data_IF_065515482125
#
_entry.id   IF_065515482125
#
_cell.length_a   1.000
_cell.length_b   1.000
_cell.length_c   1.000
_cell.angle_alpha   90.00
_cell.angle_beta   90.00
_cell.angle_gamma   90.00
#
_symmetry.space_group_name_H-M   'P 1'
#
loop_
_entity.id
_entity.type
_entity.pdbx_description
1 polymer ?
#
# COMPACT_ATOMS: atom_id res chain seq x y z
N UNK A 1 -2.70 8.57 -5.88
CA UNK A 1 -1.37 8.33 -6.50
C UNK A 1 -1.18 7.44 -7.13
N UNK A 2 -1.08 7.62 -8.70
CA UNK A 2 -0.59 6.59 -9.65
C UNK A 2 0.49 5.69 -9.69
N UNK A 3 0.19 4.77 -9.95
CA UNK A 3 1.79 3.65 -10.39
C UNK A 3 3.04 4.14 -10.95
N UNK A 4 2.92 5.03 -11.85
CA UNK A 4 3.93 5.83 -12.51
C UNK A 4 3.97 7.25 -11.30
N UNK A 5 3.50 7.35 -10.45
CA UNK A 5 3.79 8.83 -9.29
C UNK A 5 4.71 8.15 -8.55
N UNK A 6 4.02 6.52 -7.53
CA UNK A 6 4.94 5.34 -6.87
C UNK A 6 6.33 5.41 -7.21
N UNK A 7 6.61 4.86 -8.33
CA UNK A 7 7.70 4.50 -9.25
C UNK A 7 8.60 5.78 -9.08
N UNK A 8 8.39 6.50 -9.61
CA UNK A 8 8.89 7.92 -9.87
C UNK A 8 9.44 8.47 -8.50
N UNK A 9 8.72 8.81 -7.76
CA UNK A 9 8.61 9.14 -6.03
C UNK A 9 10.20 7.95 -5.57
N UNK A 10 9.34 6.45 -5.34
CA UNK A 10 11.12 5.90 -5.37
C UNK A 10 12.03 5.98 -5.68
N UNK A 11 11.90 6.31 -7.07
CA UNK A 11 13.68 6.54 -7.72
C UNK A 11 14.38 7.84 -7.43
N UNK A 12 13.27 8.93 -6.97
CA UNK A 12 13.92 10.16 -6.32
C UNK A 12 14.26 10.13 -4.88
N UNK A 13 13.56 9.21 -4.37
CA UNK A 13 14.16 9.39 -3.11
C UNK A 13 15.37 8.18 -2.56
N UNK A 14 15.20 7.19 -3.22
CA UNK A 14 16.28 6.16 -3.08
C UNK A 14 17.48 6.11 -4.39
N UNK A 15 18.65 6.06 -4.17
CA UNK A 15 19.27 5.81 -5.30
C UNK A 15 20.01 4.16 -5.43
N UNK A 16 19.40 3.55 -4.40
CA UNK A 16 19.49 2.11 -4.46
C UNK A 16 18.37 1.69 -5.31
N UNK A 17 18.85 1.37 -6.55
CA UNK A 17 17.93 1.20 -7.42
C UNK A 17 17.37 0.19 -7.85
N UNK A 18 16.15 -0.28 -7.69
CA UNK A 18 15.23 -1.43 -8.22
C UNK A 18 14.79 -1.04 -9.08
N UNK A 19 14.64 -1.86 -10.50
CA UNK A 19 14.05 -1.53 -11.11
C UNK A 19 12.31 -1.21 -11.30
N UNK A 20 11.87 -1.17 -12.65
CA UNK A 20 10.52 -0.16 -12.19
C UNK A 20 9.93 -1.65 -12.52
N UNK A 21 9.92 -2.35 -13.05
CA UNK A 21 9.49 -4.13 -12.71
C UNK A 21 9.05 -4.86 -11.34
N UNK A 22 10.32 -4.82 -10.79
CA UNK A 22 10.38 -4.61 -9.27
C UNK A 22 9.29 -4.19 -8.27
N UNK A 23 9.59 -2.54 -8.62
CA UNK A 23 8.76 -1.93 -7.63
C UNK A 23 7.34 -2.21 -8.08
N UNK A 24 6.95 -2.17 -9.36
CA UNK A 24 5.57 -2.39 -9.70
C UNK A 24 5.40 -3.68 -9.10
N UNK A 25 6.01 -4.86 -8.99
CA UNK A 25 5.63 -5.89 -8.11
C UNK A 25 5.24 -6.03 -6.91
N UNK A 26 6.16 -5.50 -6.21
CA UNK A 26 5.73 -4.36 -5.22
C UNK A 26 4.40 -4.18 -4.76
N UNK A 27 4.48 -3.47 -5.38
CA UNK A 27 3.19 -2.18 -5.38
C UNK A 27 1.79 -3.34 -5.76
N UNK A 28 1.94 -4.04 -6.59
CA UNK A 28 0.99 -4.60 -6.76
C UNK A 28 0.57 -6.09 -5.93
N UNK A 29 1.51 -6.36 -4.99
CA UNK A 29 1.43 -7.23 -4.00
C UNK A 29 0.77 -6.66 -3.05
N UNK A 30 1.29 -5.22 -2.35
CA UNK A 30 0.95 -4.84 -1.70
C UNK A 30 -0.86 -4.34 -2.37
N UNK A 31 -0.94 -4.14 -3.40
CA UNK A 31 -2.70 -3.57 -3.39
C UNK A 31 -3.23 -4.84 -3.59
N UNK A 32 -2.79 -6.22 -4.28
CA UNK A 32 -3.26 -7.05 -4.30
C UNK A 32 -3.91 -7.52 -2.38
N UNK A 33 -3.32 -7.74 -1.57
CA UNK A 33 -3.16 -7.93 -0.38
C UNK A 33 -4.73 -6.97 0.59
N UNK A 34 -4.53 -5.41 -0.22
CA UNK A 34 -5.77 -4.70 0.09
C UNK A 34 -6.85 -4.90 -0.58
N UNK A 35 -6.68 -5.23 -1.87
CA UNK A 35 -7.76 -5.87 -2.50
C UNK A 35 -8.71 -6.38 -1.99
N UNK A 36 -7.90 -8.01 -1.07
CA UNK A 36 -8.25 -9.29 -0.49
C UNK A 36 -8.87 -9.09 0.56
N UNK A 37 -8.13 -7.96 1.17
CA UNK A 37 -8.64 -8.08 2.54
C UNK A 37 -9.29 -6.93 3.23
N UNK A 38 -8.88 -6.05 2.69
CA UNK A 38 -10.05 -5.15 3.02
C UNK A 38 -11.16 -4.92 2.17
N UNK A 39 -11.14 -4.33 1.12
CA UNK A 39 -12.20 -4.06 -0.11
C UNK A 39 -12.83 -5.03 -0.31
N UNK A 40 -12.40 -6.57 -0.39
CA UNK A 40 -12.93 -7.70 -0.70
C UNK A 40 -13.80 -7.97 -1.89
N UNK A 41 -12.85 -7.53 -3.06
CA UNK A 41 -12.98 -6.70 -4.53
C UNK A 41 -11.71 -7.80 -5.02
N UNK A 42 -12.20 -8.63 -6.59
CA UNK A 42 -10.68 -8.94 -7.01
C UNK A 42 -9.60 -7.78 -7.76
N UNK A 43 -8.67 -8.43 -7.78
CA UNK A 43 -7.84 -7.97 -8.01
C UNK A 43 -6.58 -8.76 -9.31
N UNK A 44 -6.11 -7.35 -10.50
CA UNK A 44 -5.52 -7.78 -11.30
C UNK A 44 -3.90 -6.89 -11.58
N UNK A 45 -3.05 -8.01 -11.01
CA UNK A 45 -1.68 -7.30 -10.59
C UNK A 45 -1.20 -6.20 -11.89
N UNK A 46 -0.50 -4.95 -11.51
CA UNK A 46 0.02 -4.13 -12.64
C UNK A 46 1.10 -4.80 -13.31
N UNK A 47 0.96 -3.97 -14.32
CA UNK A 47 2.09 -4.38 -15.93
C UNK A 47 2.35 -2.93 -15.40
N UNK A 48 3.85 -2.51 -15.85
CA UNK A 48 4.53 -1.75 -16.10
C UNK A 48 5.33 -1.51 -17.67
N UNK A 49 5.40 -0.68 -18.37
CA UNK A 49 4.74 1.04 -18.07
C UNK A 49 3.32 1.06 -18.36
N UNK A 50 2.27 0.26 -19.14
CA UNK A 50 0.93 0.01 -19.66
C UNK A 50 -0.42 0.28 -18.05
N UNK A 51 0.26 0.08 -17.10
CA UNK A 51 -0.72 0.52 -16.14
C UNK A 51 -0.18 1.86 -15.32
N UNK A 52 0.83 2.79 -15.92
CA UNK A 52 1.63 3.54 -15.27
C UNK A 52 0.13 4.51 -14.83
N UNK A 53 -0.80 5.07 -15.65
CA UNK A 53 -1.92 5.93 -15.21
C UNK A 53 -2.65 5.01 -14.41
N UNK A 54 -2.94 3.93 -14.18
CA UNK A 54 -3.92 3.83 -13.11
C UNK A 54 -3.66 4.44 -11.69
N UNK A 55 -4.32 4.61 -10.65
CA UNK A 55 -4.79 4.94 -9.58
C UNK A 55 -4.86 3.73 -8.25
N UNK A 56 -3.89 4.11 -7.67
CA UNK A 56 -3.26 2.73 -6.84
C UNK A 56 -4.83 2.93 -5.18
N UNK A 57 -5.10 1.47 -5.15
CA UNK A 57 -6.08 1.69 -3.93
C UNK A 57 -5.87 2.72 -2.79
N UNK A 58 -5.35 2.63 -2.25
CA UNK A 58 -5.07 3.64 -1.28
C UNK A 58 -4.82 5.09 -1.49
N UNK A 59 -6.04 6.05 -1.50
CA UNK A 59 -5.91 7.40 -0.97
C UNK A 59 -5.62 7.85 -0.34
N UNK A 60 -5.00 8.96 -1.07
CA UNK A 60 -4.29 9.81 0.04
C UNK A 60 -4.93 10.26 1.56
N UNK A 61 -4.48 10.06 2.99
CA UNK A 61 -3.46 10.38 3.24
C UNK A 61 -2.55 9.20 3.16
N UNK A 62 -3.51 7.75 3.13
CA UNK A 62 -3.03 6.75 3.18
C UNK A 62 -1.81 6.02 2.40
N UNK A 63 -1.80 6.85 1.01
CA UNK A 63 -1.01 6.50 -0.10
C UNK A 63 0.71 6.47 0.41
N UNK A 64 1.01 6.95 1.60
CA UNK A 64 2.25 6.81 2.24
C UNK A 64 2.95 5.26 2.16
N UNK A 65 1.52 4.45 2.53
CA UNK A 65 1.98 2.93 2.68
C UNK A 65 2.66 2.87 1.87
N UNK A 66 2.56 3.03 0.70
CA UNK A 66 3.11 2.51 -0.87
C UNK A 66 4.88 2.53 -0.90
N UNK A 67 5.03 3.96 -0.38
CA UNK A 67 6.46 4.37 -0.30
C UNK A 67 7.06 3.56 1.37
N UNK A 68 6.45 3.40 2.66
CA UNK A 68 7.15 2.76 3.74
C UNK A 68 7.29 0.96 3.21
N UNK A 69 6.06 0.69 2.90
CA UNK A 69 6.45 -1.00 2.20
C UNK A 69 7.67 -0.88 1.02
N UNK A 70 7.61 -0.34 0.43
CA UNK A 70 8.99 -0.12 -0.69
C UNK A 70 10.31 -0.15 0.22
N UNK A 71 10.52 0.68 1.06
CA UNK A 71 11.52 0.98 1.89
C UNK A 71 11.84 -0.23 2.65
N UNK A 72 10.53 -0.71 3.03
CA UNK A 72 10.97 -1.70 4.41
C UNK A 72 11.10 -3.12 3.49
N UNK A 73 10.96 -3.33 1.79
CA UNK A 73 11.47 -4.66 1.22
C UNK A 73 12.84 -4.19 0.88
N UNK A 74 13.27 -3.03 0.19
CA UNK A 74 14.20 -2.72 0.08
C UNK A 74 15.19 -3.20 0.83
N UNK A 75 15.05 -2.78 2.60
CA UNK A 75 16.03 -2.72 3.68
C UNK A 75 15.76 -4.27 3.84
N UNK A 76 14.88 -4.53 3.65
CA UNK A 76 15.18 -6.14 4.18
C UNK A 76 16.13 -7.00 2.61
N UNK A 77 16.07 -6.49 1.48
CA UNK A 77 16.73 -7.34 0.38
C UNK A 77 18.19 -7.04 0.68
N UNK A 78 18.35 -5.95 1.15
CA UNK A 78 19.89 -5.28 1.63
C UNK A 78 20.31 -6.04 2.71
N UNK A 79 19.32 -6.47 3.72
CA UNK A 79 19.99 -7.11 4.88
C UNK A 79 20.06 -6.21 6.02
N UNK A 80 19.83 -4.94 5.59
CA UNK A 80 19.57 -3.80 6.53
C UNK A 80 18.44 -4.13 7.93
N UNK A 81 18.12 -4.82 8.59
CA UNK A 81 17.06 -5.12 9.49
C UNK A 81 16.96 -4.24 10.68
N UNK A 82 17.16 -3.70 11.18
CA UNK A 82 17.24 -2.49 11.45
C UNK A 82 16.04 -1.48 11.04
N UNK A 83 16.87 -1.19 9.71
CA UNK A 83 15.84 -0.04 9.21
C UNK A 83 14.64 -0.45 8.63
N UNK A 84 14.41 -2.21 8.27
CA UNK A 84 13.48 -2.89 7.89
C UNK A 84 12.23 -2.62 9.35
N UNK A 85 13.08 -3.11 10.36
CA UNK A 85 11.63 -3.08 11.34
C UNK A 85 11.19 -1.43 11.15
N UNK A 86 11.94 -0.54 11.25
CA UNK A 86 11.56 1.18 11.61
C UNK A 86 10.65 1.06 10.11
N UNK A 87 11.00 0.75 8.40
CA UNK A 87 9.70 1.12 7.61
C UNK A 87 8.91 0.25 8.12
N UNK A 88 9.12 -1.46 8.38
CA UNK A 88 8.02 -1.61 8.17
C UNK A 88 6.53 -1.35 9.41
N UNK A 89 7.41 -0.74 10.49
CA UNK A 89 6.31 -0.47 11.55
C UNK A 89 5.73 0.67 10.89
N UNK A 90 6.52 1.90 10.63
CA UNK A 90 5.86 2.74 9.81
C UNK A 90 4.31 2.61 8.99
N UNK A 91 5.25 1.39 8.06
CA UNK A 91 3.97 1.14 6.91
C UNK A 91 2.31 0.49 7.95
N UNK A 92 2.75 -0.63 8.89
CA UNK A 92 1.45 -0.84 9.33
C UNK A 92 0.79 0.23 9.81
N UNK A 93 1.19 1.13 10.36
CA UNK A 93 0.50 2.12 11.34
C UNK A 93 0.00 3.05 9.92
N UNK A 94 0.47 3.15 8.61
CA UNK A 94 0.05 4.12 7.09
C UNK A 94 -1.19 2.80 6.95
N UNK A 95 -0.93 1.32 7.00
CA UNK A 95 -2.03 0.36 6.58
C UNK A 95 -3.14 0.45 7.73
N UNK A 96 -3.00 0.52 8.95
CA UNK A 96 -3.66 0.02 9.94
C UNK A 96 -5.01 1.29 9.53
N UNK A 97 -4.13 2.79 9.70
CA UNK A 97 -5.08 3.78 9.39
C UNK A 97 -5.99 3.69 8.52
N UNK A 98 -5.37 3.42 7.00
CA UNK A 98 -6.57 3.03 5.62
C UNK A 98 -7.53 1.83 6.09
N UNK A 99 -6.92 1.10 6.65
CA UNK A 99 -8.06 0.02 7.03
C UNK A 99 -9.44 0.20 8.48
N UNK A 100 -8.82 1.45 8.83
CA UNK A 100 -9.79 2.04 10.12
C UNK A 100 -10.76 2.98 9.23
N UNK A 101 -10.01 4.14 8.00
CA UNK A 101 -10.75 4.55 7.69
C UNK A 101 -11.85 3.96 6.64
N UNK A 102 -11.50 2.96 6.11
CA UNK A 102 -12.49 2.49 5.25
C UNK A 102 -13.82 1.81 5.74
N UNK A 103 -13.20 1.04 6.98
CA UNK A 103 -14.12 0.51 8.05
C UNK A 103 -15.02 1.66 8.08
N UNK A 104 -15.17 2.53 8.82
CA UNK A 104 -16.24 3.79 9.06
C UNK A 104 -16.59 4.33 8.03
N UNK A 105 -16.28 4.13 6.87
CA UNK A 105 -17.31 4.72 5.47
C UNK A 105 -17.78 3.74 5.12
N UNK A 106 -17.71 2.60 5.12
CA UNK A 106 -18.11 1.20 4.24
C UNK A 106 -19.19 0.50 5.05
N UNK A 107 -19.73 0.60 6.31
CA UNK A 107 -20.03 -0.13 6.97
C UNK A 107 -20.88 0.45 7.75
N UNK A 108 -22.22 0.82 7.33
CA UNK A 108 -22.61 1.68 8.32
C UNK A 108 -23.98 0.71 8.95
N UNK A 109 -24.39 -0.89 8.19
CA UNK A 109 -25.48 -1.55 8.78
C UNK A 109 -24.58 -1.78 9.33
N UNK A 110 -23.22 -2.12 10.39
CA UNK A 110 -22.54 -2.54 11.17
C UNK A 110 -23.00 -1.94 12.51
N UNK A 111 -22.80 -0.19 11.89
CA UNK A 111 -23.06 0.19 12.85
C UNK A 111 -24.85 0.17 13.57
N UNK A 112 -25.94 -0.04 12.35
CA UNK A 112 -27.06 -0.21 13.04
C UNK A 112 -27.11 -1.19 14.12
N UNK A 113 -26.13 -2.37 13.60
CA UNK A 113 -26.42 -3.69 14.32
C UNK A 113 -25.98 -3.40 15.72
N UNK A 114 -24.82 -2.34 16.10
CA UNK A 114 -24.47 -2.34 17.36
C UNK A 114 -25.59 -1.47 18.47
N UNK A 115 -26.10 -0.48 17.18
CA UNK A 115 -27.00 0.26 17.91
C UNK A 115 -28.27 -0.58 18.57
N UNK A 116 -28.48 -1.39 17.71
CA UNK A 116 -29.65 -2.52 18.22
C UNK A 116 -29.03 -3.31 19.67
N UNK A 117 -27.92 -3.70 19.68
CA UNK A 117 -27.74 -4.21 20.80
C UNK A 117 -27.07 -3.68 22.17
N UNK A 118 -26.82 -2.47 21.64
CA UNK A 118 -26.01 -1.65 23.17
C UNK A 118 -27.66 -0.68 23.33
#
# INVERSE_FOLDING_TARGET
MTLNNAVKRVQEIREDIYDEQQLTFWISELDGHVAAETLKKPFTPYSYPDDGEKSLLMPPPYDSAYMHYIEAMSDYSNGEYGKYNNSFQMFNDALTGFKTHYIRNNMPERADIFNVMG
#
